data_IF_750423193287
#
_entry.id   IF_750423193287
#
_cell.length_a   1.000
_cell.length_b   1.000
_cell.length_c   1.000
_cell.angle_alpha   90.00
_cell.angle_beta   90.00
_cell.angle_gamma   90.00
#
_symmetry.space_group_name_H-M   'P 1'
#
loop_
_entity.id
_entity.type
_entity.pdbx_description
1 polymer ?
#
# COMPACT_ATOMS: atom_id res chain seq x y z
N UNK A 1 -17.10 2.95 -19.27
CA UNK A 1 -16.56 3.27 -20.52
C UNK A 1 -15.54 2.11 -20.86
N UNK A 2 -15.39 1.01 -21.51
CA UNK A 2 -15.22 0.92 -22.69
C UNK A 2 -14.77 2.39 -23.62
N UNK A 3 -13.01 1.81 -23.64
CA UNK A 3 -12.08 2.59 -24.65
C UNK A 3 -11.12 0.99 -25.31
N UNK A 4 -11.21 0.42 -25.73
CA UNK A 4 -11.07 0.33 -27.39
C UNK A 4 -12.12 0.25 -28.40
N UNK A 5 -11.52 1.22 -29.32
CA UNK A 5 -12.11 1.44 -29.93
C UNK A 5 -11.46 0.51 -31.39
N UNK A 6 -12.02 -0.44 -31.95
CA UNK A 6 -11.63 -0.59 -33.55
C UNK A 6 -12.42 -0.12 -34.82
N UNK A 7 -11.59 0.03 -35.73
CA UNK A 7 -12.13 0.52 -36.90
C UNK A 7 -12.00 2.10 -37.97
N UNK A 8 -10.42 1.72 -38.08
CA UNK A 8 -10.08 1.99 -39.72
C UNK A 8 -10.37 3.57 -40.21
N UNK A 9 -8.80 3.91 -40.32
CA UNK A 9 -8.84 5.00 -41.82
C UNK A 9 -8.73 6.52 -41.67
N UNK A 10 -7.78 7.15 -41.22
CA UNK A 10 -7.83 8.32 -42.07
C UNK A 10 -7.16 9.57 -41.11
N UNK A 11 -5.88 9.48 -40.69
CA UNK A 11 -5.13 10.90 -40.65
C UNK A 11 -5.03 11.46 -39.15
N UNK A 12 -4.35 12.45 -38.73
CA UNK A 12 -3.45 12.94 -37.64
C UNK A 12 -3.71 12.49 -36.05
N UNK A 13 -2.56 11.95 -35.70
CA UNK A 13 -1.29 12.48 -35.99
C UNK A 13 -0.46 13.98 -35.45
N UNK A 14 -0.49 13.64 -34.22
CA UNK A 14 -0.20 15.40 -33.65
C UNK A 14 -0.07 15.12 -32.09
N UNK A 15 1.58 15.19 -32.34
CA UNK A 15 2.35 15.60 -30.55
C UNK A 15 2.07 14.61 -29.36
N UNK A 16 2.69 13.49 -29.41
CA UNK A 16 3.43 12.49 -28.60
C UNK A 16 4.12 11.84 -29.15
N UNK A 17 5.64 12.55 -29.66
CA UNK A 17 6.98 11.88 -30.66
C UNK A 17 7.38 10.70 -29.53
N UNK A 18 7.55 9.89 -29.73
CA UNK A 18 8.64 8.72 -29.52
C UNK A 18 8.32 7.47 -29.94
N UNK A 19 8.01 6.71 -30.64
CA UNK A 19 8.10 5.41 -30.86
C UNK A 19 9.53 5.26 -30.93
N UNK A 20 10.16 4.23 -30.02
CA UNK A 20 11.49 3.52 -30.35
C UNK A 20 11.33 2.36 -30.52
N UNK A 21 12.07 1.15 -31.22
CA UNK A 21 12.26 0.53 -31.68
C UNK A 21 13.18 -0.28 -30.38
N UNK A 22 13.34 -1.05 -29.89
CA UNK A 22 13.94 -2.12 -28.92
C UNK A 22 15.16 -1.58 -29.97
N UNK A 23 16.10 -0.89 -29.15
CA UNK A 23 17.56 -0.33 -29.89
C UNK A 23 19.09 -1.36 -29.18
N UNK A 24 19.61 -1.72 -30.03
CA UNK A 24 20.35 -2.87 -29.65
C UNK A 24 21.63 -2.25 -28.32
N UNK A 25 21.94 -2.88 -27.32
CA UNK A 25 22.26 -2.60 -25.99
C UNK A 25 23.64 -1.91 -26.10
N UNK A 26 24.55 -2.00 -27.33
CA UNK A 26 25.72 -1.63 -27.37
C UNK A 26 26.23 -0.33 -28.26
N UNK A 27 25.30 0.50 -28.26
CA UNK A 27 25.01 1.90 -28.66
C UNK A 27 24.48 3.43 -27.81
N UNK A 28 24.60 3.14 -26.26
CA UNK A 28 23.87 4.18 -25.54
C UNK A 28 24.60 4.93 -25.19
N UNK A 29 24.66 6.53 -25.07
CA UNK A 29 24.99 7.10 -24.23
C UNK A 29 24.91 7.50 -23.20
N UNK A 30 25.43 8.20 -22.23
CA UNK A 30 24.74 8.28 -20.45
C UNK A 30 23.40 8.62 -20.23
N UNK A 31 23.15 9.62 -20.79
CA UNK A 31 21.50 9.89 -20.79
C UNK A 31 20.84 9.03 -21.82
N UNK A 32 20.93 8.00 -22.59
CA UNK A 32 20.24 7.59 -23.42
C UNK A 32 20.08 6.10 -21.74
N UNK A 33 20.52 5.74 -21.41
CA UNK A 33 21.25 4.49 -20.68
C UNK A 33 20.23 4.92 -19.11
N UNK A 34 20.31 6.34 -18.98
CA UNK A 34 19.40 6.74 -17.62
C UNK A 34 17.88 6.93 -18.51
N UNK A 35 17.73 6.80 -18.90
CA UNK A 35 16.62 7.01 -19.44
C UNK A 35 15.53 6.11 -20.17
N UNK A 36 16.48 4.87 -20.80
CA UNK A 36 16.19 3.15 -20.67
C UNK A 36 16.18 2.72 -19.22
N UNK A 37 17.05 3.10 -18.66
CA UNK A 37 17.10 2.86 -17.21
C UNK A 37 15.99 3.20 -16.29
N UNK A 38 15.09 4.39 -16.33
CA UNK A 38 14.26 5.10 -15.86
C UNK A 38 13.00 4.40 -16.40
N UNK A 39 12.84 3.94 -17.73
CA UNK A 39 11.94 3.45 -18.17
C UNK A 39 11.75 2.07 -17.92
N UNK A 40 12.51 1.40 -17.37
CA UNK A 40 12.99 0.03 -17.17
C UNK A 40 12.55 0.03 -15.42
N UNK A 41 12.90 0.99 -14.70
CA UNK A 41 12.29 1.37 -13.33
C UNK A 41 10.89 1.67 -13.25
N UNK A 42 10.61 2.22 -14.00
CA UNK A 42 8.99 2.74 -14.07
C UNK A 42 8.20 1.70 -13.96
N UNK A 43 8.60 0.71 -15.67
CA UNK A 43 8.04 -0.54 -15.93
C UNK A 43 7.94 -1.33 -14.32
N UNK A 44 8.69 -1.46 -13.73
CA UNK A 44 9.35 -2.27 -12.16
C UNK A 44 8.03 -1.85 -11.49
N UNK A 45 8.11 -0.89 -11.14
CA UNK A 45 7.64 -0.06 -10.11
C UNK A 45 6.07 -0.06 -10.63
N UNK A 46 5.40 -0.18 -11.48
CA UNK A 46 3.97 -0.10 -12.33
C UNK A 46 3.49 -2.01 -12.13
N UNK A 47 4.98 -2.83 -11.97
CA UNK A 47 4.34 -3.88 -11.85
C UNK A 47 3.85 -4.46 -10.81
N UNK A 48 2.85 -5.44 -10.26
CA UNK A 48 2.07 -5.79 -9.70
C UNK A 48 3.39 -6.58 -8.07
N UNK A 49 4.46 -6.89 -8.48
CA UNK A 49 5.16 -7.19 -7.53
C UNK A 49 5.70 -5.84 -7.28
N UNK A 50 6.54 -4.86 -7.98
CA UNK A 50 6.89 -3.43 -7.32
C UNK A 50 5.90 -2.43 -6.55
N UNK A 51 4.78 -2.74 -7.16
CA UNK A 51 3.37 -1.94 -6.68
C UNK A 51 3.66 -2.69 -4.76
N UNK A 52 3.33 -4.45 -4.74
CA UNK A 52 3.02 -4.74 -3.70
C UNK A 52 4.00 -4.36 -2.50
N UNK A 53 5.54 -4.18 -2.92
CA UNK A 53 6.06 -4.11 -2.32
C UNK A 53 6.32 -2.70 -1.94
N UNK A 54 6.37 -1.83 -2.97
CA UNK A 54 6.36 -0.29 -2.08
C UNK A 54 5.12 -0.29 -1.13
N UNK A 55 3.88 -0.75 -1.50
CA UNK A 55 2.76 -0.20 -0.02
C UNK A 55 3.15 -1.60 0.84
N UNK A 56 3.78 -2.52 0.99
CA UNK A 56 4.52 -3.34 2.07
C UNK A 56 5.66 -2.19 3.01
N UNK A 57 6.43 -1.40 2.41
CA UNK A 57 7.66 -0.46 3.02
C UNK A 57 6.56 0.57 3.71
N UNK A 58 5.63 0.93 2.84
CA UNK A 58 5.12 2.64 3.25
C UNK A 58 4.31 1.42 4.36
N UNK A 59 3.64 0.73 4.67
CA UNK A 59 2.88 0.03 5.20
C UNK A 59 3.61 -0.43 6.74
N UNK A 60 5.46 -0.92 6.57
CA UNK A 60 6.27 -0.93 7.49
C UNK A 60 6.70 0.31 8.22
N UNK A 61 6.41 1.23 7.44
CA UNK A 61 7.26 2.32 8.13
C UNK A 61 6.12 2.70 8.74
N UNK A 62 4.95 2.99 8.29
CA UNK A 62 3.97 4.07 8.88
C UNK A 62 3.41 3.18 10.63
N UNK A 63 3.35 1.76 10.47
CA UNK A 63 3.24 0.61 11.57
C UNK A 63 4.43 0.40 12.31
N UNK A 64 6.01 1.03 11.79
CA UNK A 64 6.74 1.24 13.23
C UNK A 64 6.41 1.97 13.53
N UNK A 65 6.61 3.79 12.53
CA UNK A 65 6.07 4.43 13.55
C UNK A 65 4.48 4.77 14.66
N UNK A 66 3.68 4.21 14.12
CA UNK A 66 2.65 3.80 14.62
C UNK A 66 2.84 2.88 16.51
N UNK A 67 3.56 1.96 15.94
CA UNK A 67 4.50 0.82 16.89
C UNK A 67 4.99 1.75 18.10
N UNK A 68 5.60 2.72 17.43
CA UNK A 68 6.56 2.78 18.50
C UNK A 68 5.91 3.72 19.32
N UNK A 69 4.81 4.65 18.68
CA UNK A 69 3.86 5.59 19.36
C UNK A 69 3.44 4.94 19.91
N UNK A 70 2.39 3.79 19.91
CA UNK A 70 1.58 2.91 21.18
C UNK A 70 2.55 2.61 22.03
N UNK A 71 3.46 1.96 21.76
CA UNK A 71 4.56 1.63 22.84
C UNK A 71 4.47 2.62 23.71
N UNK A 72 5.21 3.89 23.45
CA UNK A 72 5.83 4.69 24.42
C UNK A 72 4.03 5.22 25.04
N UNK A 73 3.00 5.48 24.52
CA UNK A 73 1.54 5.73 25.25
C UNK A 73 1.37 4.27 26.60
N UNK A 74 1.55 3.36 26.07
CA UNK A 74 1.15 1.93 27.21
C UNK A 74 2.48 1.65 28.24
N UNK A 75 3.61 2.87 28.48
CA UNK A 75 4.80 3.01 29.09
C UNK A 75 4.07 4.18 30.47
N UNK A 76 2.96 4.86 30.18
CA UNK A 76 2.87 6.09 31.21
C UNK A 76 2.03 5.51 32.67
N UNK A 77 1.30 4.32 31.85
CA UNK A 77 0.76 3.24 32.88
C UNK A 77 1.80 1.96 33.98
N UNK A 78 2.24 2.82 34.91
CA UNK A 78 2.52 2.27 36.19
C UNK A 78 1.82 1.00 36.80
N UNK A 79 1.24 -0.09 36.44
CA UNK A 79 0.63 -0.93 37.06
C UNK A 79 0.04 -2.01 36.49
N UNK A 80 0.79 -3.22 36.68
CA UNK A 80 0.22 -4.64 36.99
C UNK A 80 -0.24 -5.71 35.98
N UNK A 81 1.28 -6.47 35.59
CA UNK A 81 0.80 -7.37 35.18
C UNK A 81 1.87 -8.12 35.10
N UNK A 82 3.74 -7.76 35.25
CA UNK A 82 4.54 -8.92 35.59
C UNK A 82 5.37 -8.48 36.47
N UNK A 83 5.49 -8.80 38.00
CA UNK A 83 6.39 -8.24 38.80
C UNK A 83 7.48 -9.27 38.68
N UNK A 84 8.64 -9.18 38.14
CA UNK A 84 10.19 -9.89 38.30
C UNK A 84 10.93 -8.85 37.99
N UNK A 85 11.41 -8.13 39.28
CA UNK A 85 13.01 -7.47 39.35
C UNK A 85 13.36 -6.56 38.58
N UNK A 86 12.72 -5.61 39.09
CA UNK A 86 13.88 -4.05 38.31
C UNK A 86 14.86 -3.51 39.74
N UNK A 87 14.54 -4.11 40.70
CA UNK A 87 15.16 -3.76 41.97
C UNK A 87 16.38 -3.65 41.81
N UNK A 88 17.01 -4.59 41.24
CA UNK A 88 18.53 -4.98 41.57
C UNK A 88 19.28 -5.00 39.84
N UNK A 89 18.98 -4.56 39.14
CA UNK A 89 19.78 -4.47 38.14
C UNK A 89 20.10 -2.88 37.47
N UNK A 90 20.87 -2.36 37.46
CA UNK A 90 21.78 -0.85 36.89
C UNK A 90 20.91 -0.55 35.96
N UNK A 91 20.94 1.05 35.96
CA UNK A 91 19.50 1.72 35.18
C UNK A 91 19.92 1.42 33.68
N UNK A 92 21.63 1.01 33.28
CA UNK A 92 21.77 0.85 31.86
C UNK A 92 21.30 -0.16 31.19
N UNK A 93 21.10 -1.27 32.04
CA UNK A 93 20.30 -2.65 31.95
C UNK A 93 18.89 -2.94 31.61
N UNK A 94 17.89 -1.60 32.25
CA UNK A 94 16.63 -1.65 32.31
C UNK A 94 16.32 -0.78 31.46
N UNK A 95 17.03 0.53 30.88
CA UNK A 95 17.17 1.09 29.69
C UNK A 95 17.15 -0.04 28.05
N UNK A 96 17.97 -0.49 28.60
CA UNK A 96 18.68 -1.61 27.28
C UNK A 96 17.25 -2.52 27.38
N UNK A 97 16.17 -3.39 28.42
CA UNK A 97 15.57 -4.08 27.94
C UNK A 97 14.36 -3.10 27.59
N UNK A 98 13.95 -1.80 28.54
CA UNK A 98 13.18 -1.20 28.03
C UNK A 98 13.03 -0.60 26.19
N UNK A 99 13.90 -0.55 25.62
CA UNK A 99 13.90 -0.10 24.63
C UNK A 99 14.71 -1.36 23.55
N UNK A 100 14.86 -2.47 24.05
CA UNK A 100 14.39 -3.70 23.30
C UNK A 100 12.49 -4.17 23.29
N UNK A 101 11.79 -4.41 24.36
CA UNK A 101 10.91 -4.63 24.54
C UNK A 101 9.89 -3.43 23.39
N UNK A 102 10.65 -2.12 23.63
CA UNK A 102 10.21 -0.94 22.61
C UNK A 102 9.98 -1.58 21.31
N UNK A 103 11.12 -1.42 20.60
CA UNK A 103 11.54 -2.08 19.42
C UNK A 103 10.95 -3.45 18.97
N UNK A 104 10.52 -4.50 20.01
CA UNK A 104 10.17 -5.58 19.34
C UNK A 104 8.61 -5.27 18.93
N UNK A 105 7.84 -4.67 20.02
CA UNK A 105 6.31 -4.11 20.07
C UNK A 105 6.38 -3.30 18.44
N UNK A 106 7.21 -2.38 18.77
CA UNK A 106 7.16 -1.42 17.03
C UNK A 106 7.20 -2.48 15.86
N UNK A 107 8.35 -3.37 16.00
CA UNK A 107 8.93 -4.24 15.12
C UNK A 107 7.91 -4.97 14.57
N UNK A 108 7.10 -5.93 15.36
CA UNK A 108 5.92 -6.73 15.31
C UNK A 108 4.87 -6.16 14.55
N UNK A 109 4.32 -4.57 15.14
CA UNK A 109 3.20 -3.69 14.45
C UNK A 109 3.57 -3.73 13.17
N UNK A 110 4.87 -2.90 12.87
CA UNK A 110 5.57 -2.85 11.37
C UNK A 110 5.66 -4.30 10.42
N UNK A 111 5.86 -5.47 11.14
CA UNK A 111 5.54 -6.58 10.00
C UNK A 111 4.04 -6.60 9.84
N UNK A 112 2.94 -6.82 11.18
CA UNK A 112 1.49 -6.91 10.26
C UNK A 112 1.16 -5.89 9.85
N UNK A 113 1.50 -4.26 9.86
CA UNK A 113 1.17 -3.78 8.80
C UNK A 113 1.60 -3.70 6.95
N UNK A 114 2.79 -3.78 7.30
CA UNK A 114 3.84 -4.33 6.30
C UNK A 114 3.00 -5.39 5.33
N UNK A 115 2.55 -6.99 5.72
CA UNK A 115 1.97 -8.07 5.49
C UNK A 115 0.44 -7.17 5.32
N UNK A 116 0.02 -6.41 5.67
CA UNK A 116 -1.63 -6.49 5.42
C UNK A 116 -1.27 -5.20 3.84
N UNK A 117 -0.51 -4.46 3.96
CA UNK A 117 -0.12 -3.71 2.95
C UNK A 117 0.29 -4.48 1.69
N UNK A 118 1.16 -5.15 1.74
CA UNK A 118 1.40 -6.19 0.93
C UNK A 118 0.38 -6.63 0.13
N UNK A 119 -0.38 -7.52 0.94
CA UNK A 119 -1.73 -8.53 0.29
C UNK A 119 -2.39 -7.73 -0.18
N UNK A 120 -3.01 -6.62 0.65
CA UNK A 120 -4.05 -5.75 -0.18
C UNK A 120 -4.13 -5.15 -0.97
N UNK A 121 -2.27 -4.60 -1.96
CA UNK A 121 -2.34 -3.99 -3.14
C UNK A 121 -1.59 -5.16 -4.00
N UNK A 122 -1.47 -6.49 -3.44
CA UNK A 122 -1.28 -7.21 -4.41
C UNK A 122 -2.28 -8.39 -5.07
N UNK A 123 -3.28 -8.36 -4.17
CA UNK A 123 -5.03 -8.69 -4.29
C UNK A 123 -5.38 -7.84 -5.37
N UNK A 124 -5.47 -6.24 -5.57
CA UNK A 124 -6.30 -5.68 -5.93
C UNK A 124 -5.13 -5.74 -7.63
N UNK A 125 -4.29 -6.05 -7.39
CA UNK A 125 -3.23 -5.50 -8.38
C UNK A 125 -3.48 -6.82 -9.64
N UNK A 126 -3.26 -8.06 -8.90
CA UNK A 126 -3.96 -9.20 -9.38
C UNK A 126 -5.48 -9.72 -10.23
N UNK A 127 -6.30 -8.50 -9.13
CA UNK A 127 -7.73 -8.31 -10.06
C UNK A 127 -7.81 -7.72 -11.03
N UNK A 128 -7.10 -6.63 -11.21
CA UNK A 128 -7.23 -5.29 -12.10
C UNK A 128 -6.47 -6.15 -13.15
N UNK A 129 -5.46 -7.03 -12.98
CA UNK A 129 -4.81 -7.71 -14.11
C UNK A 129 -5.48 -8.57 -14.69
N UNK A 130 -6.44 -9.18 -13.88
CA UNK A 130 -7.33 -10.02 -14.72
C UNK A 130 -8.62 -9.43 -15.19
N UNK A 131 -8.95 -8.47 -14.87
CA UNK A 131 -10.32 -7.41 -15.48
C UNK A 131 -9.66 -6.66 -16.67
N UNK A 132 -8.45 -6.44 -16.34
CA UNK A 132 -8.27 -5.28 -17.32
C UNK A 132 -9.44 -3.84 -17.01
N UNK A 133 -9.90 -3.28 -15.51
CA UNK A 133 -10.35 -2.40 -15.76
C UNK A 133 -10.53 -2.19 -14.26
N UNK A 134 -10.36 -0.46 -13.90
CA UNK A 134 -10.34 -0.06 -12.15
C UNK A 134 -11.54 0.75 -11.84
N UNK A 135 -12.39 -0.23 -11.55
CA UNK A 135 -13.56 0.20 -11.34
C UNK A 135 -13.11 -0.13 -9.77
N UNK A 136 -14.44 0.49 -8.42
CA UNK A 136 -14.83 0.67 -6.71
C UNK A 136 -14.75 -0.45 -6.81
N UNK A 137 -15.70 -1.49 -7.56
CA UNK A 137 -15.44 -3.11 -7.11
C UNK A 137 -14.40 -4.02 -7.04
N UNK A 138 -13.17 -3.31 -7.49
CA UNK A 138 -12.10 -4.00 -7.58
C UNK A 138 -11.63 -3.48 -5.91
N UNK A 139 -11.38 -2.28 -5.41
CA UNK A 139 -10.88 -2.12 -4.12
C UNK A 139 -11.75 -2.70 -3.22
N UNK A 140 -13.18 -2.89 -3.18
CA UNK A 140 -13.73 -3.62 -2.52
C UNK A 140 -14.02 -4.99 -2.45
N UNK A 141 -13.47 -5.74 -3.47
CA UNK A 141 -13.56 -6.90 -3.86
C UNK A 141 -11.95 -7.49 -3.11
N UNK A 142 -10.88 -6.78 -3.26
CA UNK A 142 -9.70 -6.81 -2.65
C UNK A 142 -9.61 -6.37 -1.05
N UNK A 143 -10.38 -5.70 -0.57
CA UNK A 143 -10.54 -5.66 0.80
C UNK A 143 -11.54 -6.32 0.98
N UNK A 144 -11.99 -7.09 1.02
CA UNK A 144 -13.11 -8.19 1.18
C UNK A 144 -12.33 -9.54 1.06
N UNK A 145 -11.54 -9.63 0.03
CA UNK A 145 -10.54 -11.55 0.25
C UNK A 145 -9.15 -10.74 1.25
N UNK A 146 -8.99 -9.52 1.58
CA UNK A 146 -7.82 -9.20 2.27
C UNK A 146 -7.78 -9.76 3.50
N UNK A 147 -8.83 -8.90 3.91
CA UNK A 147 -9.55 -8.82 5.28
C UNK A 147 -10.26 -10.21 5.72
N UNK A 148 -11.02 -11.21 5.44
CA UNK A 148 -11.71 -12.19 4.88
C UNK A 148 -10.48 -13.40 5.06
N UNK A 149 -9.34 -13.28 4.40
CA UNK A 149 -8.22 -14.38 4.38
C UNK A 149 -6.95 -13.85 5.48
N UNK A 150 -7.14 -12.71 6.30
CA UNK A 150 -6.54 -13.00 7.18
C UNK A 150 -7.04 -13.38 8.24
N UNK A 151 -8.12 -12.88 8.47
CA UNK A 151 -9.39 -13.88 9.42
C UNK A 151 -9.47 -15.08 9.69
N UNK A 152 -9.87 -15.79 8.31
CA UNK A 152 -9.68 -17.12 8.51
C UNK A 152 -9.63 -17.76 9.19
N UNK A 153 -8.24 -18.01 9.93
CA UNK A 153 -7.87 -18.76 11.15
C UNK A 153 -8.71 -18.68 12.21
N UNK A 154 -9.04 -17.90 12.40
CA UNK A 154 -9.68 -17.19 13.52
C UNK A 154 -11.07 -17.35 13.42
N UNK A 155 -11.87 -18.55 12.30
CA UNK A 155 -13.05 -18.65 12.63
C UNK A 155 -13.77 -18.02 11.26
N UNK A 156 -14.85 -18.20 10.89
CA UNK A 156 -15.87 -18.36 10.05
C UNK A 156 -16.94 -16.68 9.87
N UNK A 157 -16.85 -16.07 11.02
CA UNK A 157 -17.64 -15.43 11.63
C UNK A 157 -16.50 -14.08 11.36
N UNK A 158 -15.66 -14.24 11.99
CA UNK A 158 -14.12 -13.41 12.31
C UNK A 158 -13.87 -13.06 10.69
N UNK A 159 -13.94 -13.83 9.45
CA UNK A 159 -13.55 -14.17 8.72
C UNK A 159 -14.55 -13.06 7.52
N UNK A 160 -15.90 -13.14 7.76
CA UNK A 160 -17.31 -12.57 7.73
C UNK A 160 -16.91 -11.10 7.74
N UNK A 161 -16.76 -10.93 9.18
CA UNK A 161 -16.54 -9.59 9.91
C UNK A 161 -15.45 -8.73 9.56
N UNK A 162 -14.08 -9.71 9.06
CA UNK A 162 -12.86 -8.95 8.58
C UNK A 162 -13.21 -8.76 6.96
N UNK A 163 -14.28 -9.49 6.35
CA UNK A 163 -14.23 -8.97 4.88
C UNK A 163 -14.92 -7.74 5.11
N UNK A 164 -16.43 -7.81 6.04
CA UNK A 164 -17.20 -6.45 5.87
C UNK A 164 -16.36 -5.13 6.28
N UNK A 165 -15.32 -5.34 7.32
CA UNK A 165 -14.34 -4.09 7.43
C UNK A 165 -13.93 -3.41 6.48
N UNK A 166 -12.94 -4.81 6.19
CA UNK A 166 -11.76 -4.13 5.51
C UNK A 166 -12.97 -3.34 3.71
N UNK A 167 -13.66 -4.51 3.05
CA UNK A 167 -14.62 -4.04 2.26
C UNK A 167 -15.11 -2.40 2.14
N UNK A 168 -15.49 -2.44 3.58
CA UNK A 168 -16.44 -0.77 3.78
C UNK A 168 -14.97 0.19 3.66
N UNK A 169 -14.25 -0.21 4.58
CA UNK A 169 -13.00 0.49 4.73
C UNK A 169 -12.11 1.14 3.03
N UNK A 170 -11.87 0.15 2.23
CA UNK A 170 -11.65 0.20 0.79
C UNK A 170 -12.66 1.13 0.11
N UNK A 171 -13.45 1.13 0.19
CA UNK A 171 -14.75 1.64 -0.15
C UNK A 171 -15.21 3.34 0.19
N UNK A 172 -14.64 3.08 1.33
CA UNK A 172 -14.95 4.72 1.85
C UNK A 172 -12.96 5.76 1.56
N UNK A 173 -12.47 5.21 1.29
CA UNK A 173 -11.07 5.30 0.74
C UNK A 173 -11.25 6.05 -0.52
N UNK A 174 -11.65 4.53 -1.04
CA UNK A 174 -11.98 5.15 -3.21
C UNK A 174 -13.26 5.92 -3.23
N UNK A 175 -14.20 6.29 -2.66
CA UNK A 175 -15.29 7.09 -2.37
C UNK A 175 -14.40 8.95 -2.19
N UNK A 176 -13.86 8.34 -1.30
CA UNK A 176 -13.01 9.67 -0.59
C UNK A 176 -11.91 10.19 -1.50
N UNK A 177 -11.24 9.70 -2.22
CA UNK A 177 -9.81 9.85 -3.44
C UNK A 177 -11.21 10.59 -4.83
N UNK A 178 -12.29 9.68 -5.24
CA UNK A 178 -12.78 9.72 -6.20
C UNK A 178 -13.67 11.60 -6.09
N UNK A 179 -14.31 11.68 -4.83
CA UNK A 179 -14.68 13.29 -4.74
C UNK A 179 -13.82 14.27 -4.88
N UNK A 180 -12.38 14.05 -4.65
CA UNK A 180 -11.55 15.20 -4.90
C UNK A 180 -10.66 14.90 -6.14
N UNK A 181 -11.21 14.17 -6.61
CA UNK A 181 -10.92 13.80 -8.11
C UNK A 181 -12.24 14.58 -9.34
N UNK A 182 -13.34 14.56 -8.92
CA UNK A 182 -14.05 14.96 -9.41
C UNK A 182 -14.34 16.62 -9.94
N UNK A 183 -14.56 16.35 -11.61
CA UNK A 183 -14.02 18.20 -12.35
C UNK A 183 -14.85 18.97 -11.59
N UNK A 184 -13.96 20.48 -11.76
CA UNK A 184 -14.78 21.62 -10.47
C UNK A 184 -15.91 21.85 -10.99
N UNK A 185 -17.10 21.98 -9.77
CA UNK A 185 -18.60 22.41 -10.59
C UNK A 185 -18.55 24.21 -11.40
N UNK A 186 -19.38 23.48 -12.49
CA UNK A 186 -19.46 24.77 -13.75
C UNK A 186 -20.13 26.11 -13.07
N UNK A 187 -20.29 26.52 -11.81
CA UNK A 187 -20.98 27.49 -11.32
C UNK A 187 -20.09 28.02 -10.11
N UNK A 188 -18.76 28.53 -10.46
CA UNK A 188 -17.97 29.36 -9.71
C UNK A 188 -18.69 30.84 -9.79
N UNK A 189 -20.10 30.61 -9.06
CA UNK A 189 -20.77 32.15 -8.44
C UNK A 189 -20.90 32.06 -7.65
N UNK A 190 -20.37 33.15 -6.76
CA UNK A 190 -20.35 33.44 -5.27
C UNK A 190 -21.82 34.42 -5.95
N UNK A 191 -22.86 33.74 -4.81
CA UNK A 191 -23.77 34.24 -4.37
C UNK A 191 -24.45 33.80 -3.20
#
# INVERSE_FOLDING_TARGET
MSFLPGGNNGTNFGAYGGQSRPQSYSEMTSEQQAMAGAEAMMNFMQSCPGKSAMAGVTGFALGGVFGLFMASMSYDTPLGSTPTQFSDLPFKQQMKLQFTDMGKRSYSSAKNFGFIGLIFTGTECSIESLRAKTDIWNGVSAGCLTGGGLAIKSGPTSALMGCAAFAAFSTAIDLYMRRDSAPPPSTDEDE
#
